data_IF_955324355270
#
_entry.id   IF_955324355270
#
_cell.length_a   1.000
_cell.length_b   1.000
_cell.length_c   1.000
_cell.angle_alpha   90.00
_cell.angle_beta   90.00
_cell.angle_gamma   90.00
#
_symmetry.space_group_name_H-M   'P 1'
#
loop_
_entity.id
_entity.type
_entity.pdbx_description
1 polymer ?
#
# COMPACT_ATOMS: atom_id res chain seq x y z
N UNK A 1 -14.60 -4.99 -1.94
CA UNK A 1 -15.33 -3.66 -2.93
C UNK A 1 -16.66 -4.42 -3.58
N UNK A 2 -17.32 -5.59 -3.94
CA UNK A 2 -17.92 -5.74 -4.92
C UNK A 2 -19.76 -5.53 -4.37
N UNK A 3 -19.52 -5.99 -2.92
CA UNK A 3 -20.46 -6.23 -2.45
C UNK A 3 -21.12 -4.79 -1.34
N UNK A 4 -19.59 -3.87 -1.27
CA UNK A 4 -19.77 -2.77 -0.30
C UNK A 4 -21.28 -1.43 -0.69
N UNK A 5 -21.12 -1.51 -2.04
CA UNK A 5 -22.65 -0.26 -2.64
C UNK A 5 -21.31 0.89 -1.88
N UNK A 6 -20.29 0.78 -2.37
CA UNK A 6 -19.26 1.93 -2.61
C UNK A 6 -18.89 1.99 -3.82
N UNK A 7 -17.96 3.39 -4.88
CA UNK A 7 -17.69 3.56 -5.74
C UNK A 7 -16.51 4.04 -5.88
N UNK A 8 -15.43 4.05 -6.16
CA UNK A 8 -14.18 4.88 -6.62
C UNK A 8 -14.07 6.07 -7.08
N UNK A 9 -14.18 7.38 -6.58
CA UNK A 9 -14.33 8.55 -7.41
C UNK A 9 -12.79 9.00 -7.69
N UNK A 10 -11.91 8.92 -6.69
CA UNK A 10 -10.44 9.70 -7.14
C UNK A 10 -9.24 8.39 -6.23
N UNK A 11 -8.16 8.58 -6.73
CA UNK A 11 -7.36 8.18 -5.75
C UNK A 11 -6.05 9.09 -5.40
N UNK A 12 -5.42 8.62 -4.48
CA UNK A 12 -4.25 9.48 -4.05
C UNK A 12 -3.43 8.99 -3.31
N UNK A 13 -1.92 9.06 -4.26
CA UNK A 13 -0.77 8.20 -4.27
C UNK A 13 0.15 8.54 -2.77
N UNK A 14 0.54 8.50 -1.70
CA UNK A 14 0.90 8.98 -0.62
C UNK A 14 2.83 8.15 -0.64
N UNK A 15 3.62 8.91 -1.07
CA UNK A 15 5.11 8.02 -0.69
C UNK A 15 4.76 8.13 0.77
N UNK A 16 5.68 6.50 1.40
CA UNK A 16 5.93 6.34 2.65
C UNK A 16 7.13 6.44 2.51
N UNK A 17 8.05 7.16 3.41
CA UNK A 17 9.46 7.37 3.91
C UNK A 17 9.60 7.25 5.05
N UNK A 18 10.06 5.99 5.56
CA UNK A 18 10.67 5.11 7.12
C UNK A 18 11.50 6.13 7.23
N UNK A 19 11.45 6.19 8.66
CA UNK A 19 12.82 6.77 9.34
C UNK A 19 13.49 5.99 10.41
N UNK A 20 14.37 5.85 10.66
CA UNK A 20 14.55 5.09 12.30
C UNK A 20 14.73 6.71 13.74
N UNK A 21 13.93 6.63 14.25
CA UNK A 21 13.67 6.79 15.07
C UNK A 21 14.24 6.69 16.70
N UNK A 22 15.08 7.53 17.41
CA UNK A 22 15.33 7.06 18.72
C UNK A 22 14.88 8.30 19.95
N UNK A 23 14.91 8.27 21.05
CA UNK A 23 14.51 9.04 21.91
C UNK A 23 16.15 10.29 21.59
N UNK A 24 15.59 11.74 22.56
CA UNK A 24 16.51 12.34 22.27
C UNK A 24 17.85 12.86 22.80
N UNK A 25 19.17 12.45 21.96
CA UNK A 25 20.59 12.09 22.32
C UNK A 25 21.01 10.65 21.89
N UNK A 26 19.95 9.75 21.67
CA UNK A 26 20.28 8.59 21.05
C UNK A 26 21.20 8.21 20.25
N UNK A 27 21.87 7.26 20.06
CA UNK A 27 23.12 7.25 19.08
C UNK A 27 23.19 6.37 18.35
N UNK A 28 22.89 5.86 16.97
CA UNK A 28 22.94 4.85 16.20
C UNK A 28 23.36 3.75 16.29
N UNK A 29 24.81 4.00 16.84
CA UNK A 29 25.62 3.20 17.38
C UNK A 29 25.48 2.15 18.65
N UNK A 30 24.26 2.96 19.37
CA UNK A 30 24.23 1.60 20.25
C UNK A 30 22.75 1.35 20.22
N UNK A 31 21.53 1.48 19.71
CA UNK A 31 20.27 0.58 19.21
C UNK A 31 20.84 -0.76 18.87
N UNK A 32 20.06 -1.73 19.79
CA UNK A 32 19.96 -3.00 19.56
C UNK A 32 18.54 -3.39 19.37
N UNK A 33 17.28 -2.83 19.16
CA UNK A 33 16.26 -3.09 18.92
C UNK A 33 15.49 -2.29 18.68
N UNK A 34 14.26 -2.82 17.15
CA UNK A 34 14.04 -2.04 16.42
C UNK A 34 12.62 -1.87 16.69
N UNK A 35 11.40 -1.17 16.47
CA UNK A 35 10.14 -2.17 17.02
C UNK A 35 9.23 -0.94 15.71
N UNK A 36 8.56 -1.75 14.95
CA UNK A 36 7.97 -1.23 14.19
C UNK A 36 6.62 -2.45 13.81
N UNK A 37 5.35 -2.07 12.28
CA UNK A 37 4.44 -2.80 12.39
C UNK A 37 5.16 -3.72 11.15
N UNK A 38 4.96 -5.15 10.83
CA UNK A 38 5.86 -6.45 10.09
C UNK A 38 6.31 -5.81 8.63
N UNK A 39 4.74 -5.06 8.37
CA UNK A 39 5.85 -4.86 6.69
C UNK A 39 6.47 -4.01 6.77
N UNK A 40 6.36 -2.32 7.86
CA UNK A 40 8.17 -1.60 8.02
C UNK A 40 8.98 -1.96 8.32
N UNK A 41 9.41 -3.36 8.92
CA UNK A 41 10.48 -3.78 9.21
C UNK A 41 10.68 -4.50 8.09
N UNK A 42 10.24 -5.16 7.18
CA UNK A 42 10.32 -5.93 6.22
C UNK A 42 10.82 -4.73 4.85
N UNK A 43 10.61 -3.86 4.78
CA UNK A 43 11.39 -2.72 3.84
C UNK A 43 12.38 -2.59 4.71
N UNK A 44 12.70 -2.25 5.70
CA UNK A 44 14.11 -2.39 6.07
C UNK A 44 15.10 -3.35 6.32
N UNK A 45 14.71 -4.38 6.18
CA UNK A 45 15.67 -5.15 6.49
C UNK A 45 16.99 -5.60 5.92
N UNK A 46 17.37 -5.53 4.54
CA UNK A 46 18.55 -5.36 4.57
C UNK A 46 19.63 -4.12 5.22
N UNK A 47 19.23 -3.28 5.59
CA UNK A 47 19.98 -2.15 6.41
C UNK A 47 19.51 -2.36 7.56
N UNK A 48 18.27 -2.89 8.40
CA UNK A 48 18.92 -3.25 10.00
C UNK A 48 19.73 -4.78 10.18
N UNK A 49 20.01 -5.42 8.85
CA UNK A 49 20.88 -6.72 9.29
C UNK A 49 22.31 -6.35 9.04
N UNK A 50 22.87 -5.41 8.35
CA UNK A 50 23.91 -4.62 8.31
C UNK A 50 24.25 -3.57 9.24
N UNK A 51 22.99 -3.28 10.12
CA UNK A 51 23.58 -2.42 11.29
C UNK A 51 23.75 -3.31 12.89
N UNK A 52 23.32 -4.52 12.25
CA UNK A 52 22.94 -5.68 13.41
C UNK A 52 21.75 -5.72 14.47
N UNK A 53 20.72 -4.67 13.95
CA UNK A 53 19.55 -4.36 14.94
C UNK A 53 18.71 -5.72 14.59
N UNK A 54 18.68 -5.59 15.82
CA UNK A 54 17.29 -6.68 16.10
C UNK A 54 15.59 -6.39 15.88
N UNK A 55 15.05 -6.48 14.55
CA UNK A 55 13.82 -6.36 14.63
C UNK A 55 12.29 -6.75 15.45
N UNK A 56 11.78 -6.23 15.93
CA UNK A 56 11.24 -6.41 16.81
C UNK A 56 9.53 -5.94 16.28
N UNK A 57 8.09 -6.75 16.72
CA UNK A 57 7.02 -6.51 15.63
C UNK A 57 6.30 -5.75 16.91
N UNK A 58 5.74 -4.69 16.66
CA UNK A 58 4.71 -4.50 16.87
C UNK A 58 3.20 -4.03 16.13
N UNK A 59 2.57 -3.70 16.79
CA UNK A 59 0.61 -3.67 16.37
C UNK A 59 0.67 -2.56 15.30
N UNK A 60 1.52 -1.41 15.03
CA UNK A 60 1.56 -0.34 14.00
C UNK A 60 2.59 0.63 14.00
N UNK A 61 3.27 1.24 13.02
CA UNK A 61 4.30 2.06 13.34
C UNK A 61 4.53 3.44 14.48
N UNK A 62 3.03 4.25 14.11
CA UNK A 62 2.66 5.25 15.47
C UNK A 62 3.16 4.56 16.20
N UNK A 63 2.48 3.77 16.82
CA UNK A 63 2.58 3.04 18.03
C UNK A 63 4.12 2.67 18.94
N UNK A 64 4.57 1.94 18.29
CA UNK A 64 5.98 1.86 18.34
C UNK A 64 6.48 2.78 18.53
N UNK A 65 6.80 4.24 17.73
CA UNK A 65 7.51 5.06 17.91
C UNK A 65 6.60 6.10 19.16
N UNK A 66 5.87 5.98 19.86
CA UNK A 66 5.07 6.32 21.07
C UNK A 66 5.31 5.29 22.20
N UNK A 67 5.23 4.27 21.89
CA UNK A 67 5.86 3.22 22.91
C UNK A 67 7.81 3.56 23.26
N UNK A 68 8.41 3.49 22.28
CA UNK A 68 9.96 4.17 22.07
C UNK A 68 9.47 5.47 23.13
N UNK A 69 9.16 6.48 22.47
CA UNK A 69 9.24 7.70 23.57
C UNK A 69 9.27 7.52 24.67
N UNK A 70 7.86 6.47 25.54
CA UNK A 70 7.81 5.99 26.50
C UNK A 70 8.79 5.39 27.37
N UNK A 71 9.70 4.84 26.87
CA UNK A 71 10.41 3.51 27.31
C UNK A 71 11.61 4.33 28.16
N UNK A 72 12.25 5.45 27.15
CA UNK A 72 12.87 6.28 27.28
C UNK A 72 14.58 5.75 26.95
N UNK A 73 14.24 4.44 26.79
CA UNK A 73 15.68 3.69 26.42
C UNK A 73 16.30 3.73 25.16
N UNK A 74 18.10 4.26 25.40
CA UNK A 74 18.65 4.91 24.60
C UNK A 74 19.02 3.75 23.11
N UNK A 75 18.73 2.66 23.77
CA UNK A 75 19.26 1.21 23.28
C UNK A 75 18.05 0.74 22.30
N UNK A 76 16.78 1.40 22.24
CA UNK A 76 15.96 1.19 21.74
C UNK A 76 15.41 2.46 20.33
N UNK A 77 14.49 1.61 19.24
CA UNK A 77 14.48 2.61 18.05
C UNK A 77 12.96 2.39 17.92
N UNK A 78 11.96 2.88 17.39
CA UNK A 78 11.01 2.97 15.70
C UNK A 78 11.70 2.72 14.41
N UNK A 79 11.10 2.45 13.66
CA UNK A 79 10.68 2.55 12.27
C UNK A 79 9.42 3.43 12.22
N UNK A 80 9.09 4.32 11.97
CA UNK A 80 8.19 5.76 11.51
C UNK A 80 8.22 6.48 10.54
N UNK A 81 7.52 7.13 10.32
CA UNK A 81 7.14 8.56 9.56
C UNK A 81 7.93 9.27 10.06
N UNK A 82 8.64 10.41 9.47
CA UNK A 82 9.06 11.54 10.05
C UNK A 82 7.58 12.86 11.20
N UNK A 83 6.66 12.60 10.57
CA UNK A 83 5.71 12.80 11.70
C UNK A 83 5.30 12.55 13.01
N UNK A 84 5.30 11.34 13.08
CA UNK A 84 5.69 10.23 14.15
C UNK A 84 7.07 11.17 15.32
N UNK A 85 8.18 11.20 14.60
CA UNK A 85 9.06 11.80 15.16
C UNK A 85 8.73 13.46 15.72
N UNK A 86 7.99 14.31 15.25
CA UNK A 86 7.23 15.82 15.67
C UNK A 86 6.36 15.26 16.61
N UNK A 87 5.77 13.94 16.51
CA UNK A 87 4.23 14.05 17.29
C UNK A 87 5.35 13.68 19.33
N UNK A 88 5.94 12.31 18.36
CA UNK A 88 6.62 11.82 19.98
C UNK A 88 7.62 12.88 20.71
N UNK A 89 8.61 13.77 20.15
CA UNK A 89 9.41 14.45 20.29
C UNK A 89 10.66 13.20 20.38
N UNK A 90 10.95 12.37 19.55
CA UNK A 90 11.97 11.80 18.87
C UNK A 90 12.93 12.28 17.71
N UNK A 91 13.89 11.87 17.53
CA UNK A 91 15.27 12.62 16.87
C UNK A 91 15.08 11.21 15.98
N UNK A 92 15.30 12.12 14.32
CA UNK A 92 15.50 10.80 13.21
C UNK A 92 17.13 10.78 13.57
N UNK A 93 17.60 9.33 13.75
CA UNK A 93 19.02 8.58 13.58
C UNK A 93 19.19 8.34 12.64
N UNK A 94 18.47 8.19 11.49
CA UNK A 94 18.79 8.25 9.81
C UNK A 94 17.73 8.12 9.40
N UNK A 95 17.70 8.52 8.10
CA UNK A 95 16.24 8.39 6.61
C UNK A 95 16.66 7.68 5.86
N UNK A 96 18.17 7.04 5.73
CA UNK A 96 17.98 5.60 4.92
C UNK A 96 17.91 4.55 5.40
N UNK A 97 16.62 4.07 6.13
CA UNK A 97 16.67 3.34 6.62
C UNK A 97 16.09 2.09 5.87
N UNK A 98 15.17 2.28 4.46
CA UNK A 98 14.73 1.63 3.75
C UNK A 98 14.96 1.03 2.67
N UNK A 99 15.18 -0.13 1.97
CA UNK A 99 16.04 -1.08 0.99
C UNK A 99 15.69 -0.68 -0.13
N UNK A 100 14.65 0.17 -0.31
CA UNK A 100 14.07 0.43 -1.87
C UNK A 100 13.65 2.02 -1.86
N UNK A 101 14.27 2.74 -2.84
CA UNK A 101 13.59 4.05 -2.73
C UNK A 101 12.17 4.25 -3.50
N UNK A 102 11.64 3.62 -4.01
CA UNK A 102 10.20 3.78 -4.04
C UNK A 102 9.20 3.13 -2.69
N UNK A 103 8.43 3.32 -2.25
CA UNK A 103 7.51 3.38 -1.76
C UNK A 103 6.19 4.14 -1.49
N UNK A 104 5.00 3.62 -1.72
CA UNK A 104 3.78 4.29 -2.41
C UNK A 104 2.58 3.40 -1.60
N UNK A 105 1.85 3.94 -0.76
CA UNK A 105 0.99 3.56 -0.60
C UNK A 105 -0.41 4.26 -1.76
N UNK A 106 -1.37 3.55 -2.19
CA UNK A 106 -1.90 3.89 -3.22
C UNK A 106 -3.50 4.12 -2.26
N UNK A 107 -4.28 5.32 -2.19
CA UNK A 107 -5.35 5.53 -1.41
C UNK A 107 -6.62 5.14 -1.96
N UNK A 108 -7.55 4.60 -2.12
CA UNK A 108 -9.33 4.45 -2.91
C UNK A 108 -10.05 5.94 -2.38
N UNK A 109 -10.34 6.71 -2.58
CA UNK A 109 -11.43 7.64 -2.26
C UNK A 109 -12.81 6.72 -2.96
N UNK A 110 -13.76 6.88 -1.74
CA UNK A 110 -14.80 6.16 -2.35
C UNK A 110 -16.05 7.07 -1.48
N UNK A 111 -17.30 6.60 -2.60
CA UNK A 111 -18.74 7.47 -2.14
C UNK A 111 -19.86 6.25 -2.49
N UNK A 112 -20.93 6.30 -1.73
CA UNK A 112 -22.23 5.80 -2.24
C UNK A 112 -22.76 5.81 -3.14
N UNK A 113 -22.47 7.09 -3.92
CA UNK A 113 -23.43 7.59 -5.24
C UNK A 113 -21.84 7.36 -6.20
N UNK A 114 -21.95 6.96 -7.28
CA UNK A 114 -21.00 7.15 -8.42
C UNK A 114 -21.28 8.13 -9.11
N UNK A 115 -19.82 8.55 -9.05
CA UNK A 115 -19.72 9.88 -10.06
C UNK A 115 -18.44 9.72 -11.28
N UNK A 116 -18.93 10.03 -12.03
CA UNK A 116 -18.30 10.01 -13.26
C UNK A 116 -17.68 10.94 -13.96
N UNK A 117 -16.33 11.44 -13.79
CA UNK A 117 -15.97 12.29 -13.77
C UNK A 117 -15.95 12.99 -15.47
N UNK A 118 -15.67 14.18 -15.60
CA UNK A 118 -15.92 15.06 -16.99
C UNK A 118 -14.67 14.16 -18.23
N UNK A 119 -15.12 13.48 -19.29
CA UNK A 119 -14.28 13.20 -20.06
C UNK A 119 -13.54 13.65 -20.64
N UNK A 120 -13.04 15.30 -20.81
CA UNK A 120 -12.24 16.01 -21.12
C UNK A 120 -11.14 16.31 -20.24
N UNK A 121 -11.64 15.96 -18.77
CA UNK A 121 -10.35 16.01 -18.02
C UNK A 121 -8.96 14.96 -17.63
N UNK A 122 -8.56 15.18 -17.16
CA UNK A 122 -7.25 14.26 -16.92
C UNK A 122 -7.40 12.90 -17.22
N UNK A 123 -6.39 11.93 -17.79
CA UNK A 123 -6.26 10.26 -17.89
C UNK A 123 -7.03 10.32 -16.84
N UNK A 124 -8.10 9.24 -17.21
CA UNK A 124 -9.21 8.86 -16.56
C UNK A 124 -8.85 6.88 -16.14
N UNK A 125 -9.06 6.39 -14.99
CA UNK A 125 -8.96 5.21 -14.72
C UNK A 125 -10.44 4.69 -14.30
N UNK A 126 -11.11 3.33 -14.90
CA UNK A 126 -12.04 2.53 -14.90
C UNK A 126 -11.46 1.18 -13.95
N UNK A 127 -12.31 1.21 -12.85
CA UNK A 127 -11.74 0.03 -11.79
C UNK A 127 -13.28 -0.94 -11.58
N UNK A 128 -13.22 -1.87 -12.27
CA UNK A 128 -14.53 -3.01 -11.93
C UNK A 128 -14.31 -4.47 -11.63
N UNK A 129 -15.00 -5.14 -11.67
CA UNK A 129 -15.45 -6.53 -11.21
C UNK A 129 -15.90 -7.40 -12.08
N UNK A 130 -15.24 -8.36 -12.45
CA UNK A 130 -16.12 -9.49 -13.32
C UNK A 130 -15.92 -10.47 -13.31
N UNK A 131 -16.82 -11.72 -13.41
CA UNK A 131 -17.05 -13.09 -13.40
C UNK A 131 -17.08 -13.57 -14.64
N UNK A 132 -16.18 -15.04 -15.00
CA UNK A 132 -15.97 -15.85 -16.11
C UNK A 132 -16.59 -16.91 -15.61
N UNK A 133 -17.76 -17.95 -17.03
CA UNK A 133 -17.89 -18.99 -16.90
C UNK A 133 -16.61 -20.07 -16.20
N UNK A 134 -16.74 -20.84 -15.47
CA UNK A 134 -15.45 -22.08 -14.90
C UNK A 134 -15.55 -22.99 -16.32
N UNK A 135 -14.83 -22.26 -17.42
CA UNK A 135 -14.49 -23.29 -18.35
C UNK A 135 -13.30 -23.08 -19.50
N UNK A 136 -12.68 -23.38 -20.14
CA UNK A 136 -11.41 -23.49 -20.76
C UNK A 136 -11.18 -21.97 -21.35
N UNK A 137 -10.51 -21.43 -21.23
CA UNK A 137 -9.94 -20.49 -21.85
C UNK A 137 -10.95 -18.89 -21.58
N UNK A 138 -11.53 -18.91 -20.55
CA UNK A 138 -13.02 -18.12 -20.36
C UNK A 138 -12.47 -16.71 -19.89
N UNK A 139 -11.57 -16.66 -18.98
CA UNK A 139 -10.34 -15.67 -18.46
C UNK A 139 -9.67 -15.18 -20.16
N UNK A 140 -8.77 -15.98 -21.14
CA UNK A 140 -8.49 -15.69 -22.05
C UNK A 140 -9.50 -14.97 -22.38
N UNK A 141 -10.20 -15.27 -23.24
CA UNK A 141 -11.05 -14.50 -24.17
C UNK A 141 -11.22 -13.27 -23.80
N UNK A 142 -12.05 -12.84 -22.22
CA UNK A 142 -12.47 -12.20 -21.79
C UNK A 142 -11.13 -11.11 -21.93
N UNK A 143 -9.77 -11.45 -21.60
CA UNK A 143 -8.66 -10.61 -21.65
C UNK A 143 -8.64 -10.40 -23.32
N UNK A 144 -8.85 -10.95 -24.00
CA UNK A 144 -8.49 -10.26 -25.25
C UNK A 144 -9.52 -9.25 -26.04
N UNK A 145 -10.88 -9.09 -24.87
CA UNK A 145 -11.56 -8.18 -25.42
C UNK A 145 -11.19 -6.92 -25.08
N UNK A 146 -10.33 -6.68 -24.29
CA UNK A 146 -9.50 -5.33 -23.75
C UNK A 146 -8.57 -5.51 -24.68
N UNK A 147 -7.62 -6.33 -25.00
CA UNK A 147 -6.55 -6.52 -25.95
C UNK A 147 -6.87 -6.17 -27.46
N UNK A 148 -8.02 -6.20 -27.82
CA UNK A 148 -8.64 -6.09 -29.29
C UNK A 148 -8.97 -4.41 -29.66
N UNK A 149 -9.48 -3.67 -28.25
CA UNK A 149 -10.92 -2.52 -28.28
C UNK A 149 -8.90 -1.50 -27.22
N UNK A 150 -7.84 -1.86 -27.24
CA UNK A 150 -6.73 -1.49 -27.17
C UNK A 150 -6.48 -0.68 -25.74
N UNK A 151 -7.32 -1.34 -24.71
CA UNK A 151 -7.20 -1.03 -23.41
C UNK A 151 -6.47 -1.47 -22.48
N UNK A 152 -5.66 -0.96 -21.94
CA UNK A 152 -4.14 -1.30 -21.44
C UNK A 152 -4.85 -1.58 -19.71
N UNK A 153 -5.01 -2.76 -19.23
CA UNK A 153 -4.69 -3.27 -17.83
C UNK A 153 -3.80 -2.59 -17.01
N UNK A 154 -3.80 -1.96 -15.61
CA UNK A 154 -2.67 -1.71 -15.24
C UNK A 154 -3.01 -2.63 -13.73
N UNK A 155 -3.97 -3.04 -13.23
CA UNK A 155 -3.78 -3.69 -12.20
C UNK A 155 -4.95 -5.34 -12.45
N UNK A 156 -4.64 -6.05 -11.85
CA UNK A 156 -5.33 -7.80 -12.06
C UNK A 156 -5.31 -8.49 -10.78
N UNK A 157 -6.82 -8.46 -10.02
CA UNK A 157 -6.91 -9.49 -9.03
C UNK A 157 -8.07 -10.16 -9.20
N UNK A 158 -7.51 -11.75 -8.98
CA UNK A 158 -8.29 -12.93 -8.52
C UNK A 158 -8.89 -13.14 -7.14
N UNK A 159 -9.85 -13.67 -7.23
CA UNK A 159 -10.48 -14.29 -6.03
C UNK A 159 -11.93 -14.99 -6.27
N UNK A 160 -11.52 -16.00 -5.59
CA UNK A 160 -12.33 -17.22 -5.75
C UNK A 160 -13.82 -16.97 -4.38
N UNK A 161 -14.76 -17.00 -5.63
CA UNK A 161 -15.86 -16.85 -4.74
C UNK A 161 -16.79 -17.99 -4.54
N UNK A 162 -18.06 -18.23 -3.77
CA UNK A 162 -18.69 -19.41 -3.68
C UNK A 162 -18.22 -20.20 -2.83
N UNK A 163 -18.95 -20.88 -1.83
CA UNK A 163 -18.51 -21.95 -0.65
C UNK A 163 -17.99 -23.21 -1.33
N UNK A 164 -18.04 -23.61 -2.70
CA UNK A 164 -17.05 -24.66 -3.51
C UNK A 164 -15.57 -23.76 -4.25
N UNK A 165 -15.68 -22.56 -4.12
CA UNK A 165 -14.33 -22.15 -5.00
C UNK A 165 -14.70 -22.57 -6.21
N UNK A 166 -15.87 -22.44 -7.01
CA UNK A 166 -16.14 -22.88 -8.34
C UNK A 166 -16.70 -21.55 -9.08
N UNK A 167 -16.47 -20.36 -8.74
CA UNK A 167 -16.38 -19.48 -9.47
C UNK A 167 -15.12 -18.62 -9.20
N UNK A 168 -14.35 -17.40 -9.83
CA UNK A 168 -13.52 -16.53 -10.02
C UNK A 168 -13.87 -15.27 -10.50
N UNK A 169 -13.64 -14.36 -9.56
CA UNK A 169 -13.92 -12.88 -9.85
C UNK A 169 -12.72 -12.13 -9.97
N UNK A 170 -12.56 -11.51 -11.12
CA UNK A 170 -11.49 -10.58 -11.52
C UNK A 170 -11.75 -9.10 -11.45
N UNK A 171 -10.90 -8.46 -10.08
CA UNK A 171 -10.86 -7.44 -10.31
C UNK A 171 -9.55 -6.73 -11.19
N UNK A 172 -10.19 -5.80 -11.83
CA UNK A 172 -9.37 -4.84 -12.50
C UNK A 172 -8.99 -3.51 -12.12
N UNK A 173 -7.83 -2.90 -12.55
CA UNK A 173 -7.97 -1.43 -12.96
C UNK A 173 -7.69 -1.23 -14.44
N UNK A 174 -7.88 -0.39 -15.27
CA UNK A 174 -7.62 0.03 -16.86
C UNK A 174 -7.50 1.63 -16.80
N UNK A 175 -6.69 1.93 -17.97
CA UNK A 175 -6.46 3.01 -18.31
C UNK A 175 -8.07 3.36 -19.17
N UNK A 176 -8.06 4.35 -18.86
CA UNK A 176 -9.62 4.85 -19.98
C UNK A 176 -10.68 5.71 -19.45
N UNK A 177 -11.20 6.39 -20.02
CA UNK A 177 -12.71 6.41 -19.23
C UNK A 177 -13.97 5.83 -20.03
N UNK A 178 -15.00 5.76 -18.65
CA UNK A 178 -15.68 4.80 -18.89
C UNK A 178 -16.82 5.37 -20.41
N UNK A 179 -16.55 6.39 -20.98
CA UNK A 179 -17.84 6.75 -21.98
C UNK A 179 -16.60 6.84 -22.98
N UNK A 180 -15.25 6.77 -23.50
CA UNK A 180 -14.62 6.50 -24.75
C UNK A 180 -15.28 5.14 -25.34
N UNK A 181 -15.50 5.30 -26.45
CA UNK A 181 -16.05 4.21 -27.61
C UNK A 181 -15.23 3.06 -27.64
N UNK A 182 -14.20 2.55 -27.20
CA UNK A 182 -13.25 1.31 -26.72
C UNK A 182 -13.41 0.53 -25.65
N UNK A 183 -14.67 1.46 -24.31
CA UNK A 183 -14.45 0.76 -23.26
C UNK A 183 -16.45 0.18 -23.21
#
# INVERSE_FOLDING_TARGET
LPNSGLYIIAEHFQPVNHQLLGIKGAKLSNIREVHSHEQGLAQCREQLEKLGITPIIHSDTAGAARDVARWDDPTKAAIASRLASDIYSLEILTDEITDMSVNTTRFLIMKRKMQVPDISSEPAHCTFVFSVRSVPAALYKALGGFATNGINLTKRESYMSGDQMQSAQFYVDCEGHIEHENM
#
